data_IF_400288621442
#
_entry.id   IF_400288621442
#
_cell.length_a   1.000
_cell.length_b   1.000
_cell.length_c   1.000
_cell.angle_alpha   90.00
_cell.angle_beta   90.00
_cell.angle_gamma   90.00
#
_symmetry.space_group_name_H-M   'P 1'
#
loop_
_entity.id
_entity.type
_entity.pdbx_description
1 polymer ?
#
# COMPACT_ATOMS: atom_id res chain seq x y z
N UNK A 1 4.85 -19.18 18.93
CA UNK A 1 5.03 -17.79 18.17
C UNK A 1 3.81 -17.37 17.47
N UNK A 2 3.23 -18.33 17.15
CA UNK A 2 1.86 -17.85 16.76
C UNK A 2 0.79 -17.37 17.74
N UNK A 3 0.81 -18.04 18.59
CA UNK A 3 0.38 -17.55 20.35
C UNK A 3 0.81 -16.36 20.75
N UNK A 4 1.58 -15.78 20.63
CA UNK A 4 1.89 -14.65 20.74
C UNK A 4 1.98 -13.29 20.37
N UNK A 5 2.02 -13.57 18.85
CA UNK A 5 1.33 -12.88 17.88
C UNK A 5 1.40 -12.84 16.46
N UNK A 6 0.09 -12.68 16.29
CA UNK A 6 -1.27 -13.00 15.68
C UNK A 6 -1.53 -12.31 14.19
N UNK A 7 -1.64 -13.00 13.55
CA UNK A 7 -2.67 -12.06 12.26
C UNK A 7 -3.84 -10.69 12.53
N UNK A 8 -3.43 -9.64 12.72
CA UNK A 8 -4.29 -8.26 12.57
C UNK A 8 -6.20 -8.75 12.56
N UNK A 9 -7.37 -9.07 13.31
CA UNK A 9 -8.08 -10.06 12.31
C UNK A 9 -9.15 -8.31 11.25
N UNK A 10 -8.70 -6.99 11.82
CA UNK A 10 -9.61 -5.90 11.73
C UNK A 10 -8.84 -6.12 10.19
N UNK A 11 -7.43 -6.49 9.78
CA UNK A 11 -7.62 -6.16 8.22
C UNK A 11 -7.30 -7.43 7.47
N UNK A 12 -8.56 -7.77 7.32
CA UNK A 12 -8.62 -9.54 6.26
C UNK A 12 -8.78 -8.95 4.87
N UNK A 13 -8.57 -7.29 4.33
CA UNK A 13 -8.67 -7.21 2.91
C UNK A 13 -7.33 -7.30 2.29
N UNK A 14 -7.13 -7.60 1.25
CA UNK A 14 -6.09 -7.83 0.12
C UNK A 14 -4.73 -6.41 0.53
N UNK A 15 -3.65 -7.31 0.70
CA UNK A 15 -1.99 -6.13 1.08
C UNK A 15 -2.21 -5.90 2.57
N UNK A 16 -0.39 -5.83 2.88
CA UNK A 16 -0.37 -4.96 3.61
C UNK A 16 -0.17 -6.00 5.08
N UNK A 17 -0.88 -6.67 5.10
CA UNK A 17 -1.36 -7.45 6.20
C UNK A 17 -0.36 -8.44 6.72
N UNK A 18 0.09 -8.83 5.75
CA UNK A 18 2.18 -9.55 5.23
C UNK A 18 3.12 -8.59 6.26
N UNK A 19 3.10 -7.76 6.23
CA UNK A 19 3.87 -6.39 6.40
C UNK A 19 3.74 -5.94 7.63
N UNK A 20 2.46 -6.04 8.06
CA UNK A 20 1.95 -5.41 9.64
C UNK A 20 2.41 -6.53 10.21
N UNK A 21 2.53 -7.77 9.80
CA UNK A 21 2.83 -8.69 10.73
C UNK A 21 4.29 -9.10 11.09
N UNK A 22 5.30 -9.03 9.82
CA UNK A 22 6.40 -8.74 10.10
C UNK A 22 6.33 -7.43 10.70
N UNK A 23 6.03 -6.67 10.72
CA UNK A 23 6.20 -4.83 11.74
C UNK A 23 6.32 -5.70 13.43
N UNK A 24 5.09 -6.88 13.68
CA UNK A 24 4.69 -7.15 14.78
C UNK A 24 5.60 -8.17 15.74
N UNK A 25 6.25 -8.97 14.70
CA UNK A 25 7.42 -9.38 15.03
C UNK A 25 8.68 -9.36 15.21
N UNK A 26 9.41 -8.02 14.61
CA UNK A 26 10.21 -7.01 14.65
C UNK A 26 9.77 -6.08 16.05
N UNK A 27 8.40 -5.81 16.26
CA UNK A 27 8.00 -4.94 17.52
C UNK A 27 8.86 -5.79 18.56
N UNK A 28 8.20 -6.97 18.29
CA UNK A 28 8.64 -7.74 19.85
C UNK A 28 9.76 -8.38 20.14
N UNK A 29 10.71 -7.89 18.90
CA UNK A 29 12.16 -9.18 19.27
C UNK A 29 12.23 -10.15 18.58
N UNK A 30 11.31 -10.05 17.38
CA UNK A 30 11.26 -12.04 17.00
C UNK A 30 12.14 -12.10 15.83
N UNK A 31 13.22 -12.68 15.65
CA UNK A 31 13.62 -12.59 14.64
C UNK A 31 13.25 -13.13 13.06
N UNK A 32 13.26 -12.57 12.40
CA UNK A 32 12.77 -12.98 10.98
C UNK A 32 13.91 -13.75 10.23
N UNK A 33 13.67 -14.75 9.75
CA UNK A 33 14.86 -14.90 9.04
C UNK A 33 14.28 -15.17 7.57
N UNK A 34 15.01 -15.11 6.34
CA UNK A 34 14.74 -14.78 5.15
C UNK A 34 15.24 -15.99 4.42
N UNK A 35 14.40 -16.96 3.20
CA UNK A 35 15.11 -17.97 3.01
C UNK A 35 14.65 -17.81 1.71
N UNK A 36 15.72 -17.78 1.01
CA UNK A 36 16.02 -17.75 -0.46
C UNK A 36 14.61 -19.13 -1.69
N UNK A 37 13.63 -19.15 -1.26
CA UNK A 37 12.96 -20.31 -2.23
C UNK A 37 12.20 -19.82 -3.14
N UNK A 38 12.68 -20.12 -4.93
CA UNK A 38 12.36 -19.16 -5.79
C UNK A 38 10.80 -19.77 -5.77
N UNK A 39 9.95 -19.10 -6.52
CA UNK A 39 8.45 -19.48 -6.50
C UNK A 39 8.19 -19.43 -8.19
N UNK A 40 7.12 -20.31 -8.61
CA UNK A 40 7.56 -20.44 -9.78
C UNK A 40 5.80 -19.67 -10.11
N UNK A 41 5.28 -18.46 -10.76
CA UNK A 41 4.75 -17.95 -11.28
C UNK A 41 3.52 -18.06 -12.72
N UNK A 42 2.60 -19.06 -12.07
CA UNK A 42 2.33 -19.57 -13.51
C UNK A 42 0.61 -18.90 -13.81
N UNK A 43 0.24 -17.61 -12.52
CA UNK A 43 -0.74 -17.30 -12.66
C UNK A 43 -0.69 -16.06 -13.16
N UNK A 44 -1.08 -15.70 -14.73
CA UNK A 44 -1.06 -15.01 -15.30
C UNK A 44 -2.89 -13.67 -14.82
N UNK A 45 -2.42 -12.68 -14.33
CA UNK A 45 -3.90 -11.68 -14.02
C UNK A 45 -3.97 -11.13 -14.78
N UNK A 46 -5.24 -10.32 -15.27
CA UNK A 46 -5.05 -9.19 -16.07
C UNK A 46 -4.99 -7.60 -15.16
N UNK A 47 -4.61 -6.66 -16.14
CA UNK A 47 -4.30 -5.47 -15.61
C UNK A 47 -5.73 -4.85 -14.54
N UNK A 48 -6.69 -5.12 -15.27
CA UNK A 48 -8.10 -4.60 -14.31
C UNK A 48 -8.00 -5.35 -13.13
N UNK A 49 -8.07 -7.38 -12.56
CA UNK A 49 -7.74 -7.13 -11.72
C UNK A 49 -6.62 -7.08 -10.90
N UNK A 50 -5.77 -6.74 -11.01
CA UNK A 50 -4.14 -6.48 -10.54
C UNK A 50 -4.66 -4.69 -10.10
N UNK A 51 -5.06 -3.81 -11.04
CA UNK A 51 -5.70 -2.56 -10.43
C UNK A 51 -6.68 -2.66 -9.27
N UNK A 52 -7.81 -3.15 -9.50
CA UNK A 52 -8.57 -3.76 -7.69
C UNK A 52 -7.56 -4.34 -7.28
N UNK A 53 -7.08 -5.04 -7.17
CA UNK A 53 -5.93 -5.24 -5.79
C UNK A 53 -5.35 -4.29 -5.10
N UNK A 54 -5.03 -3.17 -6.31
CA UNK A 54 -4.34 -1.89 -5.77
C UNK A 54 -4.86 -1.14 -5.63
N UNK A 55 -6.00 -1.43 -5.83
CA UNK A 55 -7.34 -0.54 -4.52
C UNK A 55 -7.32 -0.47 -3.68
N UNK A 56 -7.50 -2.04 -3.41
CA UNK A 56 -7.70 -2.79 -2.03
C UNK A 56 -6.69 -2.59 -0.95
N UNK A 57 -5.50 -2.87 -2.08
CA UNK A 57 -4.68 -2.78 -0.60
C UNK A 57 -4.53 -1.42 -0.28
N UNK A 58 -4.54 -0.05 -1.48
CA UNK A 58 -4.56 1.37 -0.81
C UNK A 58 -5.57 1.17 0.56
N UNK A 59 -6.76 0.97 0.25
CA UNK A 59 -8.01 1.04 1.44
C UNK A 59 -7.58 0.11 3.03
N UNK A 60 -6.37 -0.82 2.80
CA UNK A 60 -6.26 -1.10 3.67
C UNK A 60 -5.21 -0.75 4.65
N UNK A 61 -4.15 0.10 3.76
CA UNK A 61 -2.87 0.56 3.89
C UNK A 61 -3.29 1.95 4.44
N UNK A 62 -4.49 2.55 3.84
CA UNK A 62 -4.50 4.01 4.30
C UNK A 62 -5.77 3.61 5.77
N UNK A 63 -6.16 2.43 6.05
CA UNK A 63 -6.56 1.83 7.01
C UNK A 63 -5.90 1.74 8.98
N UNK A 64 -4.52 1.52 8.27
CA UNK A 64 -3.57 1.18 8.88
C UNK A 64 -3.03 2.65 9.30
N UNK A 65 -3.21 3.26 8.84
CA UNK A 65 -2.69 4.72 8.47
C UNK A 65 -3.33 5.42 9.44
N UNK A 66 -4.52 5.66 9.72
CA UNK A 66 -5.54 6.52 10.49
C UNK A 66 -5.63 5.87 12.18
N UNK A 67 -5.67 4.40 12.02
CA UNK A 67 -5.51 3.45 13.34
C UNK A 67 -3.98 3.68 13.91
N UNK A 68 -4.37 4.45 15.30
CA UNK A 68 -3.26 4.95 16.22
C UNK A 68 -2.34 3.96 17.00
N UNK A 69 -2.77 2.66 16.52
CA UNK A 69 -2.00 1.86 17.31
C UNK A 69 -1.51 0.41 15.97
N UNK A 70 -1.42 0.71 14.75
CA UNK A 70 -0.81 0.31 13.67
C UNK A 70 -0.15 1.42 12.72
N UNK A 71 -0.36 2.93 12.65
CA UNK A 71 0.09 3.82 12.12
C UNK A 71 1.99 3.93 12.20
N UNK A 72 2.12 4.06 13.88
CA UNK A 72 3.63 3.70 14.09
C UNK A 72 4.58 2.92 12.99
N UNK A 73 3.59 2.00 13.33
CA UNK A 73 4.51 -0.18 12.88
C UNK A 73 4.93 0.72 11.00
N UNK A 74 3.65 1.18 10.16
CA UNK A 74 3.58 1.06 9.06
C UNK A 74 4.75 2.18 8.37
N UNK A 75 5.38 3.20 9.41
CA UNK A 75 6.00 4.37 8.69
C UNK A 75 7.24 3.82 8.22
N UNK A 76 7.61 2.77 7.92
CA UNK A 76 8.25 2.74 6.71
C UNK A 76 8.38 1.83 5.64
N UNK A 77 7.56 2.09 5.56
CA UNK A 77 6.35 1.78 4.08
C UNK A 77 6.63 3.13 3.14
N UNK A 78 7.83 2.68 2.02
CA UNK A 78 7.84 3.35 0.97
C UNK A 78 6.89 4.67 0.65
N UNK A 79 5.57 3.66 0.20
CA UNK A 79 4.29 4.38 0.19
C UNK A 79 3.89 6.07 1.09
N UNK A 80 3.79 5.66 2.33
CA UNK A 80 3.55 5.84 3.68
C UNK A 80 4.84 7.21 3.96
N UNK A 81 5.98 6.86 3.86
CA UNK A 81 6.69 7.97 3.43
C UNK A 81 6.68 9.12 2.45
N UNK A 82 6.56 8.67 1.35
CA UNK A 82 5.74 9.38 0.17
C UNK A 82 4.49 10.57 0.52
N UNK A 83 3.81 9.90 1.23
CA UNK A 83 2.59 10.47 1.61
C UNK A 83 2.87 11.61 2.86
N UNK A 84 4.05 11.15 3.65
CA UNK A 84 4.03 12.07 4.61
C UNK A 84 4.70 13.15 4.67
N UNK A 85 5.99 13.11 3.53
CA UNK A 85 6.56 13.97 2.98
C UNK A 85 6.01 15.12 2.10
N UNK A 86 4.83 14.81 1.06
CA UNK A 86 4.26 15.34 0.29
C UNK A 86 3.24 16.11 1.49
N UNK A 87 2.36 15.33 2.54
CA UNK A 87 1.59 16.44 3.51
C UNK A 87 2.29 17.42 4.37
N UNK A 88 3.41 16.86 4.85
CA UNK A 88 4.31 17.70 6.15
C UNK A 88 4.93 19.44 4.98
N UNK A 89 5.04 19.28 3.47
CA UNK A 89 4.92 20.60 2.70
C UNK A 89 3.79 20.84 2.42
N UNK A 90 2.46 20.61 2.91
CA UNK A 90 1.01 21.35 2.47
C UNK A 90 0.49 21.02 0.78
N UNK A 91 1.93 20.21 0.20
CA UNK A 91 1.37 19.51 -1.08
C UNK A 91 0.21 18.39 -1.38
N UNK A 92 0.00 18.06 -0.22
CA UNK A 92 -1.23 17.25 -0.23
C UNK A 92 -2.36 17.47 -0.97
N UNK A 93 -3.19 18.64 -0.66
CA UNK A 93 -3.94 19.22 -1.20
C UNK A 93 -3.57 19.77 -2.75
N UNK A 94 -2.58 20.05 -3.18
CA UNK A 94 -2.31 20.45 -4.64
C UNK A 94 -2.52 19.46 -5.37
N UNK A 95 -1.93 18.31 -4.81
CA UNK A 95 -1.65 16.91 -5.41
C UNK A 95 -3.00 16.42 -5.62
N UNK A 96 -3.59 16.40 -4.43
CA UNK A 96 -5.27 15.78 -4.55
C UNK A 96 -5.88 16.15 -5.48
N UNK A 97 -6.02 17.43 -5.65
CA UNK A 97 -6.38 18.08 -6.77
C UNK A 97 -6.22 18.03 -8.23
N UNK A 98 -5.02 17.59 -8.40
CA UNK A 98 -4.15 17.80 -9.23
C UNK A 98 -4.73 16.04 -9.66
N UNK A 99 -4.54 15.05 -8.87
CA UNK A 99 -4.74 13.54 -9.09
C UNK A 99 -6.56 13.46 -9.32
N UNK A 100 -7.08 14.24 -8.47
CA UNK A 100 -8.74 13.89 -9.07
C UNK A 100 -9.16 13.94 -10.28
N UNK A 101 -8.35 15.22 -10.78
CA UNK A 101 -9.04 15.63 -12.11
C UNK A 101 -8.36 14.56 -13.21
N UNK A 102 -6.71 14.03 -12.95
CA UNK A 102 -6.00 13.15 -13.86
C UNK A 102 -6.27 11.39 -13.60
N UNK A 103 -7.16 11.06 -12.25
CA UNK A 103 -7.43 9.48 -12.08
C UNK A 103 -7.64 8.82 -13.32
N UNK A 104 -8.52 9.07 -13.55
CA UNK A 104 -9.43 8.50 -15.21
C UNK A 104 -8.56 8.31 -15.55
N UNK A 105 -7.60 9.35 -16.39
CA UNK A 105 -6.84 9.36 -17.28
C UNK A 105 -5.32 8.33 -17.01
N UNK A 106 -4.98 8.01 -15.90
CA UNK A 106 -3.92 7.62 -15.02
C UNK A 106 -4.31 5.96 -14.87
N UNK A 107 -5.62 5.96 -14.70
CA UNK A 107 -6.18 4.64 -14.73
C UNK A 107 -6.39 3.67 -16.12
N UNK A 108 -7.09 4.35 -17.11
CA UNK A 108 -7.04 4.17 -18.26
C UNK A 108 -5.72 3.66 -19.19
N UNK A 109 -4.60 4.40 -18.67
CA UNK A 109 -2.89 4.63 -18.44
C UNK A 109 -2.50 2.84 -18.78
N UNK A 110 -2.96 2.43 -17.04
CA UNK A 110 -2.22 1.38 -16.61
C UNK A 110 -3.49 0.42 -17.03
N UNK A 111 -4.39 0.53 -17.83
CA UNK A 111 -5.04 -0.63 -18.44
C UNK A 111 -4.58 -1.20 -19.92
N UNK A 112 -3.67 -0.62 -20.69
CA UNK A 112 -3.13 -0.73 -21.22
C UNK A 112 -1.49 -1.66 -21.15
N UNK A 113 -1.59 -1.97 -22.36
CA UNK A 113 -0.03 -3.42 -22.25
C UNK A 113 1.21 -2.74 -21.93
N UNK A 114 1.63 -1.10 -22.37
CA UNK A 114 2.97 -0.32 -22.32
C UNK A 114 2.45 0.89 -21.23
N UNK A 115 2.71 0.39 -20.39
CA UNK A 115 2.79 1.39 -19.34
C UNK A 115 4.08 1.49 -17.92
N UNK A 116 4.58 2.65 -17.67
CA UNK A 116 5.69 3.00 -16.80
C UNK A 116 5.02 2.57 -15.44
N UNK A 117 5.92 1.63 -14.77
CA UNK A 117 5.82 1.40 -13.01
C UNK A 117 5.24 2.87 -12.22
N UNK A 118 6.30 3.79 -12.79
CA UNK A 118 5.82 5.14 -12.53
C UNK A 118 4.52 5.97 -12.20
N UNK A 119 3.74 5.12 -12.82
CA UNK A 119 2.41 5.85 -13.41
C UNK A 119 1.58 4.95 -12.48
N UNK A 120 2.07 3.59 -12.22
CA UNK A 120 1.02 2.81 -11.03
C UNK A 120 1.60 3.45 -9.64
N UNK A 121 2.80 3.93 -9.63
CA UNK A 121 3.38 4.92 -8.14
C UNK A 121 2.62 6.24 -7.87
N UNK A 122 2.26 6.50 -8.64
CA UNK A 122 1.98 7.98 -8.86
C UNK A 122 0.16 7.63 -8.22
N UNK A 123 -0.73 6.47 -9.20
CA UNK A 123 -1.50 6.06 -8.58
C UNK A 123 -2.02 5.60 -7.10
N UNK A 124 -1.16 4.86 -7.13
CA UNK A 124 -0.95 4.60 -5.75
C UNK A 124 -0.90 5.93 -4.42
N UNK A 125 -0.05 6.78 -4.73
CA UNK A 125 -0.24 7.48 -3.84
C UNK A 125 -1.02 8.73 -4.24
N UNK A 126 -1.59 9.11 -5.03
CA UNK A 126 -2.80 9.55 -5.43
C UNK A 126 -4.05 8.90 -4.66
N UNK A 127 -4.20 8.07 -5.07
CA UNK A 127 -5.91 6.92 -3.96
C UNK A 127 -5.47 7.19 -2.44
N UNK A 128 -4.06 6.72 -2.23
CA UNK A 128 -4.09 7.12 -0.51
C UNK A 128 -4.11 8.37 -0.10
N UNK A 129 -3.64 9.78 -0.82
CA UNK A 129 -3.58 11.02 -0.54
C UNK A 129 -4.97 11.69 -0.27
N UNK A 130 -5.85 10.99 -1.34
CA UNK A 130 -7.46 11.42 -1.54
C UNK A 130 -7.83 10.81 -0.27
N UNK A 131 -7.66 9.45 -0.02
CA UNK A 131 -8.41 8.86 1.58
C UNK A 131 -8.35 9.73 2.51
N UNK A 132 -6.81 10.17 2.78
CA UNK A 132 -6.28 10.71 4.01
C UNK A 132 -6.51 12.11 4.20
N UNK A 133 -8.19 12.70 4.08
CA UNK A 133 -8.78 13.50 4.01
C UNK A 133 -8.39 14.52 5.11
#
# INVERSE_FOLDING_TARGET
>A
MLEKVNFNPEFQKYGYEDVLFAMDLNHAGIPVHHVDNPILNNDVESNEVYLKKVEESIESLHKMLVNTKTAPKIKDIRLVKAYHYLDKRGGARIFRKLFAVRKAAIRNKLLQAECSLKYLDLYKLGLLTEKSK
#
